data_IF_868519841208
#
_entry.id   IF_868519841208
#
_cell.length_a   1.000
_cell.length_b   1.000
_cell.length_c   1.000
_cell.angle_alpha   90.00
_cell.angle_beta   90.00
_cell.angle_gamma   90.00
#
_symmetry.space_group_name_H-M   'P 1'
#
loop_
_entity.id
_entity.type
_entity.pdbx_description
1 polymer ?
#
# COMPACT_ATOMS: atom_id res chain seq x y z
N UNK A 1 15.77 1.69 -6.62
CA UNK A 1 16.84 2.20 -7.90
C UNK A 1 15.91 2.85 -8.97
N UNK A 2 15.52 4.18 -9.52
CA UNK A 2 14.84 4.44 -10.29
C UNK A 2 15.31 4.85 -11.55
N UNK A 3 16.09 4.06 -12.11
CA UNK A 3 16.71 4.02 -13.03
C UNK A 3 16.84 3.13 -14.40
N UNK A 4 16.57 3.31 -15.41
CA UNK A 4 16.20 2.05 -16.75
C UNK A 4 17.47 1.27 -16.61
N UNK A 5 17.17 0.12 -16.67
CA UNK A 5 17.20 -1.33 -16.85
C UNK A 5 18.38 -1.42 -15.60
N UNK A 6 17.65 -1.27 -14.30
CA UNK A 6 18.48 -0.81 -13.22
C UNK A 6 18.95 -2.44 -12.63
N UNK A 7 18.42 -3.58 -12.73
CA UNK A 7 18.34 -4.89 -12.78
C UNK A 7 20.00 -5.56 -12.11
N UNK A 8 20.99 -5.04 -12.93
CA UNK A 8 22.30 -5.70 -12.85
C UNK A 8 23.04 -4.82 -11.97
N UNK A 9 22.44 -3.59 -11.79
CA UNK A 9 23.33 -2.71 -10.75
C UNK A 9 22.63 -3.13 -9.39
N UNK A 10 21.18 -3.61 -9.05
CA UNK A 10 20.36 -3.68 -8.13
C UNK A 10 20.93 -5.07 -7.63
N UNK A 11 21.62 -6.02 -8.41
CA UNK A 11 22.12 -7.22 -8.10
C UNK A 11 23.04 -7.31 -7.59
N UNK A 12 23.98 -6.33 -7.84
CA UNK A 12 25.33 -5.87 -7.77
C UNK A 12 25.42 -5.39 -5.92
N UNK A 13 24.54 -4.76 -5.79
CA UNK A 13 24.14 -3.82 -4.66
C UNK A 13 23.90 -4.81 -3.27
N UNK A 14 23.15 -6.26 -3.93
CA UNK A 14 22.77 -7.59 -3.35
C UNK A 14 24.09 -8.86 -2.79
N UNK A 15 25.02 -8.62 -4.24
CA UNK A 15 26.35 -9.38 -3.52
C UNK A 15 27.24 -8.41 -3.01
N UNK A 16 26.90 -7.42 -2.96
CA UNK A 16 27.74 -5.94 -1.98
C UNK A 16 27.33 -6.49 -0.91
N UNK A 17 26.36 -6.90 -0.64
CA UNK A 17 25.73 -6.56 1.33
C UNK A 17 24.23 -5.99 1.54
N UNK A 18 23.99 -5.14 -0.02
CA UNK A 18 22.76 -4.58 0.45
C UNK A 18 21.23 -5.74 0.60
N UNK A 19 20.58 -5.45 1.56
CA UNK A 19 19.43 -6.39 2.08
C UNK A 19 18.34 -6.95 1.41
N UNK A 20 17.89 -5.40 0.60
CA UNK A 20 16.97 -5.40 -0.55
C UNK A 20 16.97 -4.59 -1.33
N UNK A 21 15.92 -4.32 -2.54
CA UNK A 21 15.68 -3.04 -3.25
C UNK A 21 14.95 -3.23 -4.46
N UNK A 22 14.40 -2.32 -4.89
CA UNK A 22 13.65 -2.52 -6.31
C UNK A 22 14.28 -1.74 -7.32
N UNK A 23 14.36 -2.46 -8.49
CA UNK A 23 14.95 -2.23 -9.58
C UNK A 23 14.46 -2.52 -11.15
N UNK A 24 14.70 -1.98 -12.52
CA UNK A 24 13.71 -2.06 -13.29
C UNK A 24 14.33 -2.91 -14.25
N UNK A 25 13.48 -3.78 -15.27
CA UNK A 25 14.31 -4.88 -15.70
C UNK A 25 14.42 -4.36 -17.27
N UNK A 26 13.63 -2.97 -18.05
CA UNK A 26 14.18 -2.21 -18.61
C UNK A 26 13.92 -0.37 -18.70
N UNK A 27 13.99 -0.22 -20.17
CA UNK A 27 14.09 1.44 -19.91
C UNK A 27 12.19 1.82 -19.89
N UNK A 28 12.15 2.86 -18.41
CA UNK A 28 10.72 3.36 -18.17
C UNK A 28 10.89 4.78 -18.69
N UNK A 29 9.35 5.03 -18.65
CA UNK A 29 8.80 6.23 -19.71
C UNK A 29 9.32 7.36 -17.96
N UNK A 30 10.06 8.51 -17.91
CA UNK A 30 10.10 9.09 -17.14
C UNK A 30 9.05 10.00 -16.16
N UNK A 31 7.74 9.85 -17.12
CA UNK A 31 6.51 10.41 -16.31
C UNK A 31 6.03 8.89 -15.13
N UNK A 32 6.21 8.01 -15.50
CA UNK A 32 5.77 6.35 -15.32
C UNK A 32 6.49 6.81 -14.04
N UNK A 33 8.19 6.40 -13.90
CA UNK A 33 9.17 6.62 -13.23
C UNK A 33 8.85 7.30 -11.85
N UNK A 34 8.50 8.76 -11.77
CA UNK A 34 8.03 9.81 -11.07
C UNK A 34 6.92 9.05 -10.46
N UNK A 35 6.34 8.44 -10.94
CA UNK A 35 4.50 8.07 -10.34
C UNK A 35 4.82 6.95 -9.47
N UNK A 36 5.53 6.02 -10.23
CA UNK A 36 5.92 5.00 -9.72
C UNK A 36 6.78 5.23 -8.33
N UNK A 37 7.64 5.71 -8.46
CA UNK A 37 8.54 6.57 -7.52
C UNK A 37 7.74 7.54 -6.08
N UNK A 38 6.98 8.34 -6.28
CA UNK A 38 6.09 8.84 -5.27
C UNK A 38 5.16 8.07 -4.51
N UNK A 39 5.04 6.72 -5.72
CA UNK A 39 4.05 5.85 -4.86
C UNK A 39 4.44 4.90 -4.12
N UNK A 40 5.78 4.35 -4.38
CA UNK A 40 6.36 3.35 -3.33
C UNK A 40 6.78 4.14 -2.77
N UNK A 41 7.60 5.62 -2.70
CA UNK A 41 8.09 6.39 -1.13
C UNK A 41 7.02 6.61 -0.04
N UNK A 42 5.62 6.60 -0.64
CA UNK A 42 4.88 6.94 0.17
C UNK A 42 3.83 5.57 1.12
N UNK A 43 4.35 4.37 0.50
CA UNK A 43 3.96 2.93 0.75
C UNK A 43 5.18 2.81 1.40
N UNK A 44 6.11 2.79 1.51
CA UNK A 44 7.29 2.48 2.36
C UNK A 44 7.61 3.20 3.36
N UNK A 45 6.96 4.40 3.10
CA UNK A 45 7.03 5.22 4.29
C UNK A 45 5.72 4.95 5.41
N UNK A 46 4.39 4.62 5.00
CA UNK A 46 3.35 3.89 5.57
C UNK A 46 3.55 2.41 6.32
N UNK A 47 5.07 1.84 5.87
CA UNK A 47 5.29 0.84 6.75
C UNK A 47 5.09 -0.52 6.11
N UNK A 48 5.09 -0.16 4.86
CA UNK A 48 4.75 -1.31 3.84
C UNK A 48 6.00 -2.30 3.39
N UNK A 49 6.18 -3.43 3.57
CA UNK A 49 7.33 -4.52 3.10
C UNK A 49 7.50 -3.80 1.32
N UNK A 50 8.88 -4.04 1.21
CA UNK A 50 8.94 -3.59 -0.46
C UNK A 50 8.80 -4.34 -1.62
N UNK A 51 8.04 -5.91 -1.26
CA UNK A 51 7.04 -6.70 -1.70
C UNK A 51 5.94 -6.09 -2.17
N UNK A 52 5.07 -5.81 -0.85
CA UNK A 52 3.88 -5.55 -0.68
C UNK A 52 3.77 -3.93 -1.31
N UNK A 53 4.67 -2.83 -1.42
CA UNK A 53 4.60 -2.01 -1.41
C UNK A 53 4.61 -1.55 -3.51
N UNK A 54 5.45 -2.69 -3.87
CA UNK A 54 5.89 -2.97 -5.03
C UNK A 54 4.52 -3.29 -6.16
N UNK A 55 3.75 -4.46 -5.16
CA UNK A 55 2.47 -4.86 -6.04
C UNK A 55 1.42 -3.99 -5.92
N UNK A 56 1.25 -2.68 -4.56
CA UNK A 56 0.28 -2.15 -4.83
C UNK A 56 -0.01 -0.94 -6.04
N UNK A 57 1.82 -0.72 -6.07
CA UNK A 57 2.05 0.51 -7.20
C UNK A 57 1.93 0.18 -8.68
N UNK A 58 2.35 -1.38 -8.46
CA UNK A 58 2.50 -1.68 -9.55
C UNK A 58 0.43 -1.66 -10.91
N UNK A 59 -0.07 -1.51 -9.98
CA UNK A 59 -1.62 -1.66 -10.46
C UNK A 59 -1.73 -0.21 -11.51
N UNK A 60 -0.98 0.86 -10.57
CA UNK A 60 -1.16 2.34 -10.72
C UNK A 60 -0.04 2.75 -11.95
N UNK A 61 0.63 1.50 -12.44
CA UNK A 61 1.25 2.19 -13.78
C UNK A 61 1.16 0.98 -14.82
N UNK A 62 0.93 1.54 -16.09
CA UNK A 62 1.39 0.56 -17.44
C UNK A 62 2.51 -0.05 -17.16
N UNK A 63 3.72 0.77 -16.58
CA UNK A 63 4.28 0.48 -16.75
C UNK A 63 5.08 -0.97 -15.48
N UNK A 64 4.37 -0.91 -14.79
CA UNK A 64 4.40 -1.62 -13.22
C UNK A 64 5.38 -2.98 -13.50
N UNK A 65 4.84 -3.65 -14.36
CA UNK A 65 5.37 -5.01 -14.90
C UNK A 65 7.20 -4.99 -15.01
N UNK A 66 7.54 -3.72 -15.33
CA UNK A 66 9.10 -3.67 -15.67
C UNK A 66 9.84 -3.38 -14.85
N UNK A 67 8.97 -3.53 -13.21
CA UNK A 67 9.96 -3.31 -11.86
C UNK A 67 9.66 -4.70 -11.41
N UNK A 68 10.73 -4.86 -9.77
CA UNK A 68 11.05 -6.17 -9.41
C UNK A 68 11.67 -5.86 -8.43
N UNK A 69 11.30 -6.65 -7.06
CA UNK A 69 12.54 -6.62 -5.99
C UNK A 69 13.69 -7.45 -6.32
N UNK A 70 14.55 -7.16 -5.78
CA UNK A 70 15.56 -8.03 -6.03
C UNK A 70 16.54 -8.28 -3.84
N UNK A 71 16.21 -9.10 -3.35
CA UNK A 71 16.94 -9.76 -2.55
C UNK A 71 15.76 -9.93 -1.36
N UNK A 72 15.79 -9.02 -0.27
CA UNK A 72 14.50 -9.54 1.06
C UNK A 72 13.58 -8.83 1.04
N UNK A 73 11.96 -8.77 -0.08
CA UNK A 73 11.02 -8.58 0.06
C UNK A 73 10.23 -8.06 0.66
N UNK A 74 10.55 -9.14 2.40
CA UNK A 74 9.71 -9.02 3.95
C UNK A 74 10.60 -7.59 4.11
N UNK A 75 11.29 -6.66 3.71
CA UNK A 75 12.18 -6.03 4.22
C UNK A 75 11.22 -4.77 4.50
N UNK A 76 10.57 -4.29 5.64
CA UNK A 76 10.23 -2.88 5.80
C UNK A 76 10.87 -2.04 6.58
N UNK A 77 11.09 -0.81 5.19
CA UNK A 77 11.42 1.12 5.62
C UNK A 77 11.14 1.16 7.02
N UNK A 78 10.13 1.66 6.95
CA UNK A 78 9.90 2.48 8.29
C UNK A 78 8.72 1.82 9.10
N UNK A 79 8.02 1.71 9.91
CA UNK A 79 6.88 1.67 10.84
C UNK A 79 5.75 2.16 10.75
N UNK A 80 4.57 1.33 10.66
CA UNK A 80 3.36 1.51 10.36
C UNK A 80 2.89 2.51 11.34
N UNK A 81 1.68 3.29 11.24
CA UNK A 81 1.04 3.91 12.19
C UNK A 81 0.66 3.34 13.37
N UNK A 82 -0.41 2.05 12.61
CA UNK A 82 -0.80 0.96 13.06
C UNK A 82 0.25 -0.34 13.13
N UNK A 83 -0.04 -1.10 13.93
CA UNK A 83 0.54 -2.07 14.29
C UNK A 83 0.93 -3.20 13.08
N UNK A 84 0.24 -3.05 11.72
CA UNK A 84 0.22 -3.65 10.57
C UNK A 84 -0.01 -2.33 9.17
N UNK A 85 0.32 -1.97 8.23
CA UNK A 85 0.06 -1.56 7.22
C UNK A 85 -1.07 -2.31 6.89
N UNK A 86 -2.65 -1.13 6.35
CA UNK A 86 -3.53 -1.40 5.44
C UNK A 86 -3.50 -0.47 4.38
N UNK A 87 -4.34 -1.32 3.40
CA UNK A 87 -4.78 -0.28 2.19
C UNK A 87 -6.74 -0.64 2.18
N UNK A 88 -6.83 0.79 2.07
CA UNK A 88 -8.53 0.48 1.83
C UNK A 88 -9.28 0.47 0.31
N UNK A 89 -10.32 0.14 0.07
CA UNK A 89 -10.79 0.19 -1.01
C UNK A 89 -12.17 0.88 -0.73
N UNK A 90 -12.73 2.17 -1.26
CA UNK A 90 -13.47 2.77 -1.36
C UNK A 90 -14.46 2.92 -2.17
N UNK A 91 -15.98 2.19 -2.30
CA UNK A 91 -16.87 2.45 -3.11
C UNK A 91 -17.95 3.31 -2.68
N UNK A 92 -18.74 4.14 -3.07
CA UNK A 92 -19.81 4.73 -2.83
C UNK A 92 -21.08 3.55 -3.50
N UNK A 93 -22.11 3.74 -2.66
CA UNK A 93 -23.11 2.04 -2.52
C UNK A 93 -24.36 3.50 -2.12
N UNK A 94 -24.93 4.23 -3.01
CA UNK A 94 -25.90 5.39 -2.51
C UNK A 94 -25.88 6.33 -1.89
N UNK A 95 -25.70 6.19 -0.97
CA UNK A 95 -26.15 7.06 0.87
C UNK A 95 -24.79 6.30 1.29
N UNK A 96 -24.24 5.66 1.14
CA UNK A 96 -23.24 4.84 1.95
C UNK A 96 -21.93 4.56 1.24
N UNK A 97 -20.90 3.86 1.91
CA UNK A 97 -19.40 3.96 1.34
C UNK A 97 -19.10 2.42 2.13
N UNK A 98 -19.38 1.46 0.40
CA UNK A 98 -18.72 0.41 1.16
C UNK A 98 -17.00 0.61 1.02
N UNK A 99 -16.34 -0.21 2.64
CA UNK A 99 -14.84 -0.52 2.64
C UNK A 99 -14.51 -1.64 2.86
N UNK A 100 -13.58 -1.77 1.79
CA UNK A 100 -12.79 -3.21 1.58
C UNK A 100 -11.47 -3.00 2.60
N UNK A 101 -10.63 -2.89 3.12
CA UNK A 101 -9.53 -2.99 4.38
C UNK A 101 -8.51 -4.96 3.74
N UNK A 102 -7.86 -4.00 3.33
CA UNK A 102 -6.76 -5.22 3.18
C UNK A 102 -5.09 -4.92 3.82
N UNK A 103 -4.98 -5.99 5.09
CA UNK A 103 -3.64 -5.89 5.75
C UNK A 103 -2.78 -6.51 5.26
N UNK A 104 -1.67 -6.09 5.32
CA UNK A 104 -0.41 -6.59 5.26
C UNK A 104 0.86 -6.74 6.30
N UNK A 105 1.76 -7.62 5.86
CA UNK A 105 2.59 -8.35 7.08
C UNK A 105 3.49 -6.92 7.49
N UNK A 106 3.79 -6.89 8.62
CA UNK A 106 4.72 -6.01 9.25
C UNK A 106 5.95 -6.70 9.71
N UNK A 107 6.70 -5.57 9.60
CA UNK A 107 8.09 -6.61 10.18
C UNK A 107 8.02 -6.62 11.83
N UNK A 108 7.56 -5.99 12.29
CA UNK A 108 6.92 -6.51 14.03
C UNK A 108 5.81 -7.14 13.97
N UNK A 109 5.00 -7.36 13.49
CA UNK A 109 3.84 -8.44 13.62
C UNK A 109 3.52 -9.48 13.19
N UNK A 110 4.37 -10.32 12.06
CA UNK A 110 4.42 -11.39 11.57
C UNK A 110 3.13 -12.15 10.86
N UNK A 111 2.97 -13.52 10.79
CA UNK A 111 1.48 -13.77 10.32
C UNK A 111 1.02 -14.57 11.63
N UNK A 112 -0.33 -14.23 11.42
CA UNK A 112 -0.81 -14.54 12.80
C UNK A 112 -1.03 -13.37 13.64
N UNK A 113 -1.18 -12.00 13.24
CA UNK A 113 -1.73 -10.80 14.07
C UNK A 113 -2.95 -10.50 13.95
N UNK A 114 -3.69 -10.16 15.16
CA UNK A 114 -4.78 -9.76 15.44
C UNK A 114 -5.68 -8.41 15.04
N UNK A 115 -6.02 -8.61 14.07
CA UNK A 115 -6.93 -7.09 13.12
C UNK A 115 -8.46 -6.68 14.11
N UNK A 116 -8.51 -5.41 14.44
CA UNK A 116 -9.96 -5.37 14.86
C UNK A 116 -10.14 -3.99 14.36
N UNK A 117 -11.06 -4.17 13.25
CA UNK A 117 -11.42 -2.80 12.61
C UNK A 117 -11.99 -2.14 13.27
N UNK A 118 -12.16 -0.39 13.82
CA UNK A 118 -12.76 0.38 14.89
C UNK A 118 -13.86 0.63 14.11
N UNK A 119 -14.72 -0.49 14.01
CA UNK A 119 -16.44 -0.43 13.39
C UNK A 119 -17.11 -0.93 14.32
N UNK A 120 -18.93 -0.72 14.31
CA UNK A 120 -19.79 -1.19 15.40
C UNK A 120 -19.74 -2.42 15.80
N UNK A 121 -19.56 -2.96 14.39
CA UNK A 121 -20.06 -5.14 14.31
C UNK A 121 -17.98 -5.13 14.18
N UNK A 122 -17.48 -5.21 15.16
CA UNK A 122 -16.00 -5.78 15.11
C UNK A 122 -16.03 -6.68 15.23
N UNK A 123 -15.47 -7.41 14.00
CA UNK A 123 -14.47 -9.22 13.60
C UNK A 123 -13.35 -8.77 14.04
N UNK A 124 -12.83 -10.18 14.60
CA UNK A 124 -11.62 -10.04 14.90
C UNK A 124 -11.07 -10.54 13.33
N UNK A 125 -10.04 -10.38 12.58
CA UNK A 125 -9.42 -10.58 11.51
C UNK A 125 -7.97 -11.06 11.97
N UNK A 126 -7.79 -12.21 11.08
CA UNK A 126 -5.94 -13.00 11.25
C UNK A 126 -5.69 -11.94 10.25
N UNK A 127 -4.55 -11.09 10.78
CA UNK A 127 -3.67 -10.65 9.41
C UNK A 127 -1.95 -11.46 9.26
N UNK A 128 -1.61 -11.47 8.11
CA UNK A 128 -2.30 -10.60 6.84
C UNK A 128 -3.73 -10.81 6.28
N UNK A 129 -4.89 -10.34 5.66
CA UNK A 129 -5.61 -10.53 5.62
C UNK A 129 -6.55 -9.92 4.67
N UNK A 130 -7.54 -9.74 4.23
CA UNK A 130 -8.55 -8.99 3.87
C UNK A 130 -9.55 -9.41 4.97
N UNK A 131 -10.10 -7.98 5.69
CA UNK A 131 -10.96 -7.64 6.37
C UNK A 131 -12.20 -7.53 5.67
N UNK A 132 -13.48 -8.47 6.27
CA UNK A 132 -14.93 -8.54 5.73
C UNK A 132 -15.42 -7.33 5.34
N UNK A 133 -15.84 -6.55 4.21
CA UNK A 133 -16.21 -5.37 3.52
C UNK A 133 -17.31 -4.81 4.94
N UNK A 134 -17.50 -3.47 4.81
CA UNK A 134 -17.86 -2.82 5.96
C UNK A 134 -18.96 -1.80 4.95
N UNK A 135 -20.04 -1.31 5.86
CA UNK A 135 -20.27 -0.26 5.16
C UNK A 135 -20.60 1.07 6.30
N UNK A 136 -20.35 2.01 5.60
CA UNK A 136 -20.46 3.29 6.23
C UNK A 136 -21.51 4.15 6.07
N UNK A 137 -21.68 5.09 6.78
CA UNK A 137 -22.37 6.64 6.63
C UNK A 137 -21.25 7.44 6.19
N UNK A 138 -21.40 8.43 5.37
CA UNK A 138 -20.59 9.74 5.28
C UNK A 138 -19.44 10.62 7.03
N UNK A 139 -20.47 10.16 7.83
CA UNK A 139 -20.09 10.62 9.22
C UNK A 139 -18.92 9.75 9.93
N UNK A 140 -19.27 8.54 9.35
CA UNK A 140 -18.96 6.84 10.14
C UNK A 140 -17.79 7.15 9.19
N UNK A 141 -17.55 7.48 8.33
CA UNK A 141 -16.19 7.39 6.87
C UNK A 141 -15.30 8.45 7.51
N UNK A 142 -15.79 9.73 7.54
CA UNK A 142 -15.20 10.82 8.28
C UNK A 142 -14.22 10.64 9.37
N UNK A 143 -15.04 9.79 10.40
CA UNK A 143 -14.65 9.80 11.94
C UNK A 143 -13.34 8.18 11.43
N UNK A 144 -13.77 7.50 10.67
CA UNK A 144 -12.99 6.30 10.58
C UNK A 144 -11.60 6.69 9.88
N UNK A 145 -11.44 7.15 8.65
CA UNK A 145 -10.26 7.64 8.26
C UNK A 145 -9.21 9.06 8.96
N UNK A 146 -10.08 9.43 9.97
CA UNK A 146 -9.14 10.29 10.62
C UNK A 146 -8.12 9.34 11.64
N UNK A 147 -8.45 8.28 11.77
CA UNK A 147 -7.99 7.32 13.05
C UNK A 147 -6.50 6.93 12.07
N UNK A 148 -6.04 7.08 10.60
CA UNK A 148 -4.43 6.70 10.67
C UNK A 148 -4.40 7.69 8.66
N UNK A 149 -3.23 7.87 8.44
CA UNK A 149 -3.31 8.52 7.06
C UNK A 149 -2.82 7.20 6.27
N UNK A 150 -4.21 6.45 6.13
CA UNK A 150 -3.95 5.20 5.09
C UNK A 150 -4.08 5.50 3.56
N UNK A 151 -3.45 4.96 2.57
CA UNK A 151 -3.16 4.41 1.23
C UNK A 151 -5.13 3.98 0.97
N UNK A 152 -5.42 4.90 0.07
CA UNK A 152 -7.13 4.72 -0.46
C UNK A 152 -7.08 4.76 -2.15
N UNK A 153 -7.49 3.20 -1.89
CA UNK A 153 -8.05 3.02 -3.43
C UNK A 153 -9.70 3.93 -3.44
N UNK A 154 -9.78 4.10 -4.94
CA UNK A 154 -11.24 4.69 -5.48
C UNK A 154 -10.96 4.93 -6.84
N UNK A 155 -11.74 4.08 -7.58
CA UNK A 155 -12.09 4.14 -8.87
C UNK A 155 -10.47 3.20 -9.42
N UNK A 156 -10.48 2.71 -8.85
CA UNK A 156 -8.67 2.29 -9.20
C UNK A 156 -7.28 2.64 -8.82
N UNK A 157 -8.16 3.94 -8.62
CA UNK A 157 -6.38 4.94 -8.52
C UNK A 157 -6.41 5.04 -6.75
N UNK A 158 -4.40 4.79 -6.36
CA UNK A 158 -4.20 5.49 -5.53
C UNK A 158 -4.30 6.46 -4.64
N UNK A 159 -4.76 7.00 -3.55
CA UNK A 159 -4.33 8.61 -2.64
C UNK A 159 -4.37 8.46 -1.53
N UNK A 160 -3.89 9.45 -0.74
CA UNK A 160 -3.42 9.20 0.87
C UNK A 160 -5.46 9.35 1.28
N UNK A 161 -5.66 9.50 2.61
CA UNK A 161 -6.47 10.10 3.02
C UNK A 161 -6.49 11.57 3.23
N UNK A 162 -5.36 11.98 3.35
CA UNK A 162 -5.13 13.16 4.16
C UNK A 162 -5.33 13.89 2.25
N UNK A 163 -5.08 13.49 1.60
CA UNK A 163 -5.75 14.24 -0.34
C UNK A 163 -6.76 13.78 -0.31
N UNK A 164 -8.04 13.41 0.07
CA UNK A 164 -8.98 12.65 -0.23
C UNK A 164 -10.08 14.08 0.00
N UNK A 165 -10.81 14.43 -0.29
CA UNK A 165 -12.35 15.01 -0.43
C UNK A 165 -13.33 13.83 -0.49
N UNK A 166 -14.03 13.43 1.15
CA UNK A 166 -14.34 12.73 1.10
C UNK A 166 -16.20 12.92 0.09
N UNK A 167 -16.66 13.96 -0.08
CA UNK A 167 -17.36 14.63 -0.76
C UNK A 167 -17.20 14.12 -2.15
N UNK A 168 -16.08 14.15 -3.22
CA UNK A 168 -15.93 13.65 -4.27
C UNK A 168 -15.81 12.15 -4.57
N UNK A 169 -16.01 11.19 -3.38
CA UNK A 169 -15.86 9.84 -3.81
C UNK A 169 -17.34 9.78 -4.66
N UNK A 170 -17.39 9.43 -5.44
CA UNK A 170 -18.65 9.83 -6.17
C UNK A 170 -19.64 8.88 -6.44
#
# INVERSE_FOLDING_TARGET
>A
LNACQSYRQGMALIEGGAIGGIATLTDVLNCEAVQMGRTLAGLLNAGFPLQSALGIARDESIMGDQYLVVGDGGLAIAQPAGIHPNLLDIERKGELFRVDMMVYPASQGGVGGLVTPWVENHRYCLSPGSVPAFDLSHNELRDFLALEDSPVKTNGQLSWVTELDINELG
#
